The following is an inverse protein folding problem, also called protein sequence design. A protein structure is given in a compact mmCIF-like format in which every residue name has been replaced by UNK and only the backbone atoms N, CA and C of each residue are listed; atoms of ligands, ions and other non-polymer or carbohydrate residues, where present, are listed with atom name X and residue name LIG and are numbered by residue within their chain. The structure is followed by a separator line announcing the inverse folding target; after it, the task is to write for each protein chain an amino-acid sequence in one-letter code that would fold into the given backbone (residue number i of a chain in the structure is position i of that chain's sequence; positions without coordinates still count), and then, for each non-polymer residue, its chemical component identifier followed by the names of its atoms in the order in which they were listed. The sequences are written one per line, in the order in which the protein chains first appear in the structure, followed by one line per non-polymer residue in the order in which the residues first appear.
data_IF_288602859086
#
_entry.id   IF_288602859086
#
_cell.length_a   1.000
_cell.length_b   1.000
_cell.length_c   1.000
_cell.angle_alpha   90.00
_cell.angle_beta   90.00
_cell.angle_gamma   90.00
#
_symmetry.space_group_name_H-M   'P 1'
#
loop_
_entity.id
_entity.type
_entity.pdbx_description
1 polymer ?
#
# COMPACT_ATOMS: atom_id res chain seq x y z
N UNK A 1 1.66 -15.86 -2.83
CA UNK A 1 1.11 -14.40 -2.51
C UNK A 1 -0.52 -14.48 -2.46
N UNK A 2 -0.78 -13.81 -1.89
CA UNK A 2 -2.15 -13.80 -1.61
C UNK A 2 -2.74 -12.36 -2.36
N UNK A 3 -3.90 -12.66 -2.34
CA UNK A 3 -4.57 -10.81 -2.70
C UNK A 3 -5.34 -9.86 -1.92
N UNK A 4 -5.18 -8.64 -2.07
CA UNK A 4 -6.24 -7.93 -1.16
C UNK A 4 -6.62 -6.69 -1.74
N UNK A 5 -7.60 -6.06 -0.99
CA UNK A 5 -8.46 -5.07 -1.65
C UNK A 5 -8.27 -4.01 -0.81
N UNK A 6 -7.66 -2.73 -2.05
CA UNK A 6 -6.95 -1.55 -1.24
C UNK A 6 -8.41 -0.51 -1.15
N UNK A 7 -8.99 -0.38 0.13
CA UNK A 7 -10.24 0.58 -0.07
C UNK A 7 -10.27 1.78 -0.35
N UNK A 8 -9.38 2.42 -0.99
CA UNK A 8 -8.68 3.46 -1.48
C UNK A 8 -9.21 3.63 -2.69
N UNK A 9 -9.76 2.48 -3.44
CA UNK A 9 -10.06 2.25 -4.42
C UNK A 9 -11.95 2.89 -4.69
N UNK A 10 -12.67 2.95 -3.83
CA UNK A 10 -13.84 3.55 -3.27
C UNK A 10 -13.99 4.89 -2.87
N UNK A 11 -12.71 5.59 -2.35
CA UNK A 11 -12.72 6.93 -1.92
C UNK A 11 -13.50 7.75 -2.10
N UNK A 12 -14.43 8.11 -3.50
CA UNK A 12 -15.39 8.79 -3.95
C UNK A 12 -16.62 8.12 -4.21
N UNK A 13 -16.97 6.83 -3.58
CA UNK A 13 -18.13 5.81 -3.83
C UNK A 13 -19.34 5.99 -2.06
N UNK A 14 -20.01 6.32 -2.47
CA UNK A 14 -21.20 5.59 -1.45
C UNK A 14 -21.21 4.42 -0.99
N UNK A 15 -20.77 3.65 -0.32
CA UNK A 15 -20.28 2.36 0.13
C UNK A 15 -19.88 2.09 1.45
N UNK A 16 -20.72 1.10 1.68
CA UNK A 16 -20.44 0.45 3.48
C UNK A 16 -19.54 -0.35 3.41
N UNK A 17 -18.98 -0.48 4.73
CA UNK A 17 -17.57 -1.42 4.54
C UNK A 17 -18.53 -2.87 4.97
N UNK A 18 -19.79 -2.92 5.33
CA UNK A 18 -19.92 -4.69 5.06
C UNK A 18 -20.16 -4.88 3.41
N UNK A 19 -20.49 -3.84 2.90
CA UNK A 19 -20.81 -3.90 0.70
C UNK A 19 -19.23 -4.13 0.65
N UNK A 20 -17.92 -3.91 1.16
CA UNK A 20 -16.72 -3.81 0.95
C UNK A 20 -16.54 -5.07 0.60
N UNK A 21 -16.93 -5.76 2.42
CA UNK A 21 -16.25 -7.16 3.02
C UNK A 21 -17.05 -8.30 2.40
N UNK A 22 -18.41 -7.77 1.59
CA UNK A 22 -19.04 -9.00 0.84
C UNK A 22 -18.56 -8.95 -0.89
N UNK A 23 -18.18 -8.25 -1.07
CA UNK A 23 -17.74 -7.71 -2.42
C UNK A 23 -15.79 -8.68 -2.47
N UNK A 24 -15.27 -8.45 -1.28
CA UNK A 24 -14.34 -9.33 -1.41
C UNK A 24 -13.90 -10.09 -1.21
N UNK A 25 -14.81 -10.66 -0.48
CA UNK A 25 -15.08 -12.41 -0.38
C UNK A 25 -15.60 -13.09 -1.05
N UNK A 26 -17.00 -12.00 -2.34
CA UNK A 26 -17.48 -12.66 -3.28
C UNK A 26 -16.70 -13.04 -4.43
N UNK A 27 -15.48 -12.07 -4.35
CA UNK A 27 -14.28 -12.16 -5.64
C UNK A 27 -13.16 -12.87 -5.36
N UNK A 28 -13.13 -13.36 -4.50
CA UNK A 28 -12.13 -14.32 -3.76
C UNK A 28 -10.34 -13.65 -3.13
N UNK A 29 -11.41 -12.40 -2.96
CA UNK A 29 -9.96 -11.56 -2.55
C UNK A 29 -9.59 -12.77 -1.11
N UNK A 30 -9.13 -12.83 -0.34
CA UNK A 30 -7.95 -13.02 0.97
C UNK A 30 -8.03 -12.08 1.57
N UNK A 31 -7.58 -10.99 1.80
CA UNK A 31 -7.75 -9.41 2.76
C UNK A 31 -8.05 -8.24 1.99
N UNK A 32 -7.90 -7.11 2.73
CA UNK A 32 -8.39 -6.37 2.74
C UNK A 32 -6.87 -5.26 3.54
N UNK A 33 -6.85 -4.20 2.58
CA UNK A 33 -6.41 -3.01 3.04
C UNK A 33 -7.10 -2.00 3.31
N UNK A 34 -7.06 -1.28 4.58
CA UNK A 34 -8.06 -0.49 5.00
C UNK A 34 -6.54 1.01 4.53
N UNK A 35 -7.55 1.91 4.10
CA UNK A 35 -6.54 3.23 3.96
C UNK A 35 -7.18 4.15 5.53
N UNK A 36 -6.15 4.78 5.61
CA UNK A 36 -6.21 5.38 7.12
C UNK A 36 -7.39 6.30 7.57
N UNK A 37 -8.34 6.56 6.48
CA UNK A 37 -9.36 7.39 6.38
C UNK A 37 -10.63 6.89 7.06
N UNK A 38 -10.62 5.79 6.24
CA UNK A 38 -11.60 4.66 6.13
C UNK A 38 -11.59 3.73 7.58
N UNK A 39 -10.35 3.76 8.06
CA UNK A 39 -10.41 2.66 9.03
C UNK A 39 -10.60 4.05 10.26
N UNK A 40 -10.23 4.80 10.37
CA UNK A 40 -10.78 5.83 11.39
C UNK A 40 -11.98 5.83 11.65
N UNK A 41 -13.24 6.21 10.47
CA UNK A 41 -13.91 6.52 10.17
C UNK A 41 -14.99 5.42 10.94
N UNK A 42 -14.67 4.29 10.52
CA UNK A 42 -15.31 2.86 10.88
C UNK A 42 -14.65 2.81 12.67
N UNK A 43 -13.72 2.91 13.30
CA UNK A 43 -13.48 3.23 14.52
C UNK A 43 -14.18 3.94 15.52
N UNK A 44 -14.46 5.43 14.95
CA UNK A 44 -15.02 6.69 15.68
C UNK A 44 -16.62 6.68 15.13
N UNK A 45 -17.29 6.07 14.28
CA UNK A 45 -18.32 6.26 14.41
C UNK A 45 -19.45 5.04 14.12
N UNK A 46 -18.54 4.03 13.53
CA UNK A 46 -19.77 2.90 12.99
C UNK A 46 -19.24 1.43 14.20
N UNK A 47 -18.44 1.33 15.09
CA UNK A 47 -17.90 1.02 15.57
C UNK A 47 -18.51 -0.37 16.14
N UNK A 48 -19.75 -0.17 16.59
CA UNK A 48 -20.57 -1.84 16.60
C UNK A 48 -20.55 -2.68 15.14
N UNK A 49 -21.02 -1.81 14.35
CA UNK A 49 -21.43 -2.38 12.82
C UNK A 49 -19.43 -3.78 12.51
N UNK A 50 -19.14 -2.04 12.62
CA UNK A 50 -17.64 -2.86 12.17
C UNK A 50 -16.79 -3.92 13.22
N UNK A 51 -17.46 -3.96 14.56
CA UNK A 51 -16.44 -4.93 15.65
C UNK A 51 -17.52 -5.89 14.85
N UNK A 52 -18.43 -6.37 14.76
CA UNK A 52 -19.25 -7.59 13.73
C UNK A 52 -18.73 -8.09 12.51
N UNK A 53 -18.45 -6.77 11.28
CA UNK A 53 -17.84 -7.47 10.40
C UNK A 53 -16.63 -7.66 10.55
N UNK A 54 -15.11 -7.62 11.45
CA UNK A 54 -14.44 -7.96 11.80
C UNK A 54 -14.06 -9.29 11.79
N UNK A 55 -15.58 -9.98 12.74
CA UNK A 55 -15.89 -11.52 13.08
C UNK A 55 -16.23 -11.95 12.00
N UNK A 56 -16.86 -11.46 11.18
CA UNK A 56 -17.07 -11.71 9.66
C UNK A 56 -16.35 -12.29 8.78
N UNK A 57 -15.04 -11.10 9.01
CA UNK A 57 -14.00 -11.52 8.09
C UNK A 57 -13.22 -12.49 8.66
N UNK A 58 -12.80 -12.92 9.69
CA UNK A 58 -12.66 -13.71 10.38
C UNK A 58 -13.29 -15.48 9.66
N UNK A 59 -14.71 -15.40 10.33
CA UNK A 59 -14.89 -16.48 9.85
C UNK A 59 -15.16 -16.95 8.51
N UNK A 60 -14.54 -16.10 7.09
CA UNK A 60 -14.74 -15.97 5.69
C UNK A 60 -13.16 -16.46 5.93
N UNK A 61 -12.32 -16.32 6.39
CA UNK A 61 -10.94 -16.59 6.38
C UNK A 61 -10.28 -15.11 5.77
N UNK A 62 -10.79 -13.83 5.91
CA UNK A 62 -10.42 -12.68 5.33
C UNK A 62 -9.29 -12.14 5.99
N UNK A 63 -8.46 -11.16 6.24
CA UNK A 63 -7.93 -10.86 7.37
C UNK A 63 -7.60 -8.84 6.58
N UNK A 64 -8.40 -8.09 7.94
CA UNK A 64 -7.40 -6.72 7.80
C UNK A 64 -5.78 -6.60 7.43
N UNK A 65 -5.45 -6.36 6.04
CA UNK A 65 -3.67 -6.74 5.81
C UNK A 65 -2.87 -5.50 6.20
N UNK A 66 -3.24 -4.22 5.88
CA UNK A 66 -2.43 -3.24 6.55
C UNK A 66 -3.63 -1.84 6.57
N UNK A 67 -2.40 -0.94 7.37
CA UNK A 67 -3.40 0.44 7.35
C UNK A 67 -2.98 0.96 6.88
N UNK A 68 -3.17 1.74 5.66
CA UNK A 68 -2.16 2.57 4.93
C UNK A 68 -2.94 4.21 5.37
N UNK A 69 -1.52 4.83 6.21
CA UNK A 69 -1.79 5.81 6.23
C UNK A 69 -0.47 6.98 6.29
N UNK A 70 -0.67 8.36 6.44
CA UNK A 70 0.17 9.09 5.95
C UNK A 70 0.89 10.32 7.05
N UNK A 71 1.93 9.86 7.66
CA UNK A 71 2.77 10.13 8.11
C UNK A 71 3.61 11.42 7.77
N UNK A 72 3.42 12.72 8.53
CA UNK A 72 4.10 13.59 8.17
C UNK A 72 5.41 13.60 9.14
N UNK A 73 6.54 12.99 8.24
CA UNK A 73 7.87 13.39 8.60
C UNK A 73 8.96 14.38 8.46
N UNK A 74 8.10 15.30 7.72
CA UNK A 74 8.34 16.69 7.54
C UNK A 74 9.25 17.41 8.74
N UNK A 75 10.55 18.11 8.27
CA UNK A 75 11.40 19.09 9.10
C UNK A 75 9.91 20.38 9.41
N UNK A 76 8.86 20.43 9.07
CA UNK A 76 8.17 21.27 9.03
C UNK A 76 6.97 21.24 9.61
N UNK A 77 6.98 19.66 9.67
CA UNK A 77 5.71 19.00 11.04
C UNK A 77 6.09 19.08 12.35
N UNK A 78 4.90 19.31 13.34
CA UNK A 78 5.04 18.90 14.18
C UNK A 78 5.21 17.96 14.63
N UNK A 79 6.36 17.14 14.88
CA UNK A 79 6.53 15.81 14.67
C UNK A 79 6.13 14.99 16.26
N UNK A 80 5.42 15.94 17.30
CA UNK A 80 4.82 15.62 18.33
C UNK A 80 3.71 15.17 17.95
N UNK A 81 2.92 16.06 17.11
CA UNK A 81 1.29 15.39 16.69
C UNK A 81 1.66 13.80 16.04
N UNK A 82 2.96 13.90 14.70
CA UNK A 82 2.80 12.60 14.06
C UNK A 82 3.24 11.68 15.26
N UNK A 83 3.91 11.54 16.28
CA UNK A 83 4.20 10.66 17.06
C UNK A 83 2.98 9.93 17.85
N UNK A 84 2.10 10.99 18.32
CA UNK A 84 0.24 10.81 18.46
C UNK A 84 -0.40 10.44 17.45
N UNK A 85 -0.39 10.44 16.41
CA UNK A 85 -1.15 9.50 15.48
C UNK A 85 -0.23 8.37 15.53
N UNK A 86 0.95 7.77 15.58
CA UNK A 86 1.73 6.84 15.94
C UNK A 86 0.85 5.83 16.56
N UNK A 87 1.06 6.55 17.80
CA UNK A 87 -0.17 6.00 18.66
C UNK A 87 -1.46 5.51 18.60
N UNK A 88 -2.01 6.42 17.87
CA UNK A 88 -3.44 6.06 17.61
C UNK A 88 -3.48 4.98 16.32
N UNK A 89 -2.74 4.84 15.04
CA UNK A 89 -2.59 4.03 14.64
C UNK A 89 -2.21 2.79 15.64
N UNK A 90 -1.39 2.73 16.01
CA UNK A 90 -1.73 1.79 16.94
C UNK A 90 -2.54 0.98 17.67
N UNK A 91 -3.29 1.83 18.40
CA UNK A 91 -4.98 1.60 18.65
C UNK A 91 -5.62 0.44 17.56
N UNK A 92 -5.81 1.68 16.12
CA UNK A 92 -6.57 1.06 15.21
C UNK A 92 -6.04 -0.22 14.74
N UNK A 93 -4.65 -0.88 14.32
CA UNK A 93 -4.14 -1.76 14.27
C UNK A 93 -4.21 -3.12 15.23
N UNK A 94 -4.38 -2.36 16.22
CA UNK A 94 -4.83 -3.45 17.60
C UNK A 94 -6.25 -4.10 16.99
N UNK A 95 -7.23 -2.90 16.92
CA UNK A 95 -8.66 -3.17 16.86
C UNK A 95 -9.24 -4.34 15.81
N UNK A 96 -8.40 -3.74 14.80
CA UNK A 96 -8.36 -4.55 13.05
C UNK A 96 -7.63 -5.62 13.21
N UNK A 97 -7.10 -6.03 14.02
CA UNK A 97 -6.13 -7.00 14.29
C UNK A 97 -5.14 -7.41 12.81
N UNK A 98 -4.69 -6.10 12.83
CA UNK A 98 -3.24 -6.28 12.01
C UNK A 98 -1.98 -5.39 12.36
N UNK A 99 -1.01 -5.85 12.07
CA UNK A 99 0.50 -5.30 12.29
C UNK A 99 1.45 -4.61 11.02
N UNK A 100 0.52 -3.80 10.23
CA UNK A 100 1.30 -3.48 9.85
C UNK A 100 0.82 -1.96 9.10
N UNK A 101 1.35 -0.88 8.85
CA UNK A 101 1.33 0.44 9.03
C UNK A 101 1.94 0.92 7.76
N UNK A 102 1.00 1.26 6.35
CA UNK A 102 1.92 1.75 5.52
C UNK A 102 1.97 3.62 5.51
N UNK A 103 3.10 3.82 5.30
CA UNK A 103 3.27 5.77 4.98
C UNK A 103 4.26 5.49 3.72
N UNK A 104 4.30 6.93 3.75
CA UNK A 104 5.45 7.44 2.61
C UNK A 104 6.76 7.75 3.47
N UNK A 105 8.09 7.64 2.97
CA UNK A 105 9.05 8.61 3.34
C UNK A 105 9.47 10.10 2.79
N UNK A 106 8.80 10.36 3.75
CA UNK A 106 8.71 12.44 3.04
C UNK A 106 8.14 12.39 1.80
N UNK A 107 7.83 13.65 1.17
CA UNK A 107 7.24 14.58 0.32
C UNK A 107 7.99 15.18 -0.86
N UNK A 108 9.02 14.77 -0.47
CA UNK A 108 10.13 15.11 -1.43
C UNK A 108 11.12 14.40 -2.56
N UNK A 109 11.47 14.36 -3.50
CA UNK A 109 12.37 13.52 -3.89
C UNK A 109 13.65 13.75 -3.70
N UNK A 110 14.52 12.31 -3.10
CA UNK A 110 15.63 11.81 -2.98
C UNK A 110 16.74 12.68 -2.83
N UNK A 111 16.93 12.98 -4.20
CA UNK A 111 17.78 14.37 -4.80
C UNK A 111 17.64 15.42 -4.58
N UNK A 112 16.56 15.90 -3.50
CA UNK A 112 16.24 17.30 -3.19
C UNK A 112 16.95 17.73 -1.73
N UNK A 113 17.41 16.87 -1.27
CA UNK A 113 17.52 16.13 0.43
C UNK A 113 19.00 16.55 0.83
N UNK A 114 19.30 17.68 1.45
CA UNK A 114 20.33 18.11 1.68
C UNK A 114 20.82 16.72 2.84
N UNK A 115 22.40 16.46 3.01
CA UNK A 115 22.06 15.27 4.13
C UNK A 115 22.28 15.66 5.69
N UNK A 116 21.99 16.58 5.98
CA UNK A 116 21.46 16.84 7.30
C UNK A 116 19.84 16.69 7.37
N UNK A 117 19.26 17.45 6.23
CA UNK A 117 17.42 16.95 6.57
C UNK A 117 17.58 15.41 6.38
N UNK A 118 18.28 14.54 5.16
CA UNK A 118 18.16 12.61 5.44
C UNK A 118 18.32 12.43 7.05
N UNK A 119 19.26 12.92 7.21
CA UNK A 119 19.57 12.43 8.39
C UNK A 119 18.80 12.59 9.40
N UNK A 120 18.21 13.84 9.48
CA UNK A 120 16.76 14.33 10.52
C UNK A 120 15.44 12.89 10.14
N UNK A 121 15.48 13.08 9.01
CA UNK A 121 14.21 12.31 8.48
C UNK A 121 14.76 10.72 8.79
N UNK A 122 15.74 9.96 8.98
CA UNK A 122 16.46 9.12 8.72
C UNK A 122 16.07 8.59 10.56
N UNK A 123 16.51 9.69 11.49
CA UNK A 123 15.90 9.91 12.90
C UNK A 123 14.52 9.75 13.29
N UNK A 124 13.85 10.65 12.88
CA UNK A 124 12.59 10.21 13.01
C UNK A 124 11.66 9.14 12.39
N UNK A 125 12.10 8.47 11.28
CA UNK A 125 11.73 7.00 11.02
C UNK A 125 12.13 6.17 11.75
N UNK A 126 13.48 5.96 12.32
CA UNK A 126 13.82 5.21 13.37
C UNK A 126 13.04 5.54 15.04
N UNK A 127 12.69 6.72 15.14
CA UNK A 127 11.82 7.01 16.58
C UNK A 127 10.05 6.21 16.08
N UNK A 128 9.94 6.36 15.17
CA UNK A 128 8.45 5.80 14.64
C UNK A 128 8.43 4.30 14.83
N UNK A 129 9.72 3.93 14.14
CA UNK A 129 9.94 2.43 14.14
C UNK A 129 10.12 1.51 15.83
N UNK A 130 10.44 2.65 16.49
CA UNK A 130 10.90 2.31 18.40
C UNK A 130 9.45 2.49 18.93
N UNK A 131 8.61 3.06 18.27
CA UNK A 131 7.61 3.12 19.14
C UNK A 131 6.32 1.89 18.75
N UNK A 132 6.71 1.46 17.53
CA UNK A 132 5.94 0.02 16.91
C UNK A 132 6.40 -1.39 17.33
N UNK A 133 7.62 -0.97 17.60
CA UNK A 133 8.22 -2.27 17.95
C UNK A 133 7.83 -3.03 19.32
N UNK A 134 7.66 -1.97 20.29
CA UNK A 134 6.92 -3.16 21.72
C UNK A 134 5.16 -3.66 21.44
N UNK A 135 4.77 -3.11 19.91
CA UNK A 135 3.60 -3.62 19.69
C UNK A 135 3.76 -4.57 18.82
N UNK A 136 4.70 -5.50 18.35
CA UNK A 136 5.08 -5.74 17.11
C UNK A 136 4.48 -6.04 15.89
N UNK A 137 4.40 -3.92 15.51
CA UNK A 137 4.03 -3.35 14.23
C UNK A 137 4.98 -3.10 13.34
N UNK A 138 5.24 -3.32 12.14
CA UNK A 138 5.64 -2.86 11.32
C UNK A 138 5.37 -1.61 10.99
N UNK A 139 6.41 -0.79 10.10
CA UNK A 139 5.95 0.40 9.23
C UNK A 139 6.50 -0.05 7.90
N UNK A 140 6.02 0.13 6.90
CA UNK A 140 5.81 -0.08 5.65
C UNK A 140 6.33 1.13 5.07
N UNK A 141 7.39 1.34 4.64
CA UNK A 141 7.70 2.61 3.57
C UNK A 141 7.35 2.13 1.86
N UNK A 142 6.21 3.26 1.23
CA UNK A 142 6.22 2.44 -0.33
C UNK A 142 7.17 3.26 -1.07
N UNK A 143 7.24 2.26 -1.93
CA UNK A 143 8.23 2.89 -3.41
C UNK A 143 7.36 3.72 -3.79
N UNK A 144 7.53 5.26 -4.08
CA UNK A 144 6.91 6.28 -4.58
C UNK A 144 7.32 7.45 -4.38
N UNK A 145 6.99 8.10 -6.09
CA UNK A 145 7.73 9.32 -6.41
C UNK A 145 7.64 10.29 -5.19
N UNK A 146 8.89 11.36 -5.51
CA UNK A 146 8.84 12.71 -4.52
C UNK A 146 8.77 12.10 -2.91
N UNK A 147 9.57 10.86 -3.05
CA UNK A 147 9.94 10.43 -1.12
C UNK A 147 11.10 10.36 -0.94
N UNK A 148 12.27 9.42 -0.38
CA UNK A 148 13.29 8.84 -0.05
C UNK A 148 13.05 7.79 -0.63
N UNK A 149 11.95 7.30 -0.90
CA UNK A 149 12.23 5.68 -1.64
C UNK A 149 11.47 5.62 -3.28
N UNK A 150 11.87 6.72 -3.63
CA UNK A 150 11.46 7.11 -5.23
C UNK A 150 12.54 6.16 -6.14
N UNK A 151 13.87 5.97 -5.70
CA UNK A 151 14.69 5.61 -6.96
C UNK A 151 15.51 3.78 -5.30
N UNK A 152 15.45 3.04 -6.32
CA UNK A 152 16.30 1.45 -5.98
C UNK A 152 17.19 1.90 -5.40
N UNK A 153 18.13 3.06 -5.54
CA UNK A 153 19.44 3.48 -4.78
C UNK A 153 18.73 3.88 -3.53
N UNK A 154 18.18 5.17 -3.95
CA UNK A 154 17.57 5.66 -2.58
C UNK A 154 17.07 4.76 -1.25
N UNK A 155 16.33 4.15 -1.59
CA UNK A 155 15.44 2.98 -0.71
C UNK A 155 16.42 2.23 -0.13
N UNK A 156 17.51 1.44 -1.17
CA UNK A 156 18.28 0.47 -0.24
C UNK A 156 18.72 1.49 0.40
N UNK A 157 19.84 2.55 0.57
CA UNK A 157 20.50 3.40 1.29
C UNK A 157 19.74 4.12 2.67
N UNK A 158 18.56 4.12 2.53
CA UNK A 158 17.40 4.94 3.40
C UNK A 158 17.36 3.29 4.77
N UNK A 159 16.79 2.29 3.79
CA UNK A 159 16.73 0.78 4.80
C UNK A 159 18.05 0.69 5.99
N UNK A 160 19.71 0.77 5.07
CA UNK A 160 20.68 0.75 5.33
C UNK A 160 20.94 1.63 6.47
N UNK A 161 20.48 3.09 6.15
CA UNK A 161 20.67 4.11 7.26
C UNK A 161 19.49 3.74 8.17
N UNK A 162 18.57 3.43 8.41
CA UNK A 162 17.38 3.40 9.41
C UNK A 162 17.81 2.18 10.04
N UNK A 163 18.36 0.85 9.56
CA UNK A 163 18.84 -0.10 10.32
C UNK A 163 17.69 -0.62 11.31
N UNK A 164 16.60 -0.68 10.98
CA UNK A 164 15.50 -1.08 12.41
C UNK A 164 14.81 -2.27 11.61
N UNK A 165 14.45 -3.11 12.16
CA UNK A 165 14.06 -5.04 12.05
C UNK A 165 12.51 -4.85 11.95
N UNK A 166 11.84 -3.44 12.97
CA UNK A 166 10.52 -3.43 12.04
C UNK A 166 10.38 -2.23 11.10
N UNK A 167 11.50 -1.83 10.86
CA UNK A 167 11.14 -1.04 8.92
C UNK A 167 11.56 -1.79 7.72
N UNK A 168 9.90 -1.94 7.02
CA UNK A 168 9.69 -2.99 5.74
C UNK A 168 9.57 -1.88 4.67
N UNK A 169 9.23 -2.46 3.59
CA UNK A 169 8.86 -1.80 2.55
C UNK A 169 7.32 -2.79 1.90
N UNK A 170 6.46 -1.61 1.52
CA UNK A 170 5.40 -2.34 0.55
C UNK A 170 5.87 -1.72 -0.66
N UNK A 171 5.99 -2.57 -1.56
CA UNK A 171 6.34 -2.56 -2.90
C UNK A 171 6.08 -1.93 -4.12
N UNK A 172 5.26 -0.71 -4.55
CA UNK A 172 4.57 -0.35 -5.79
C UNK A 172 5.68 -0.55 -7.02
N UNK A 173 5.27 -1.24 -7.50
CA UNK A 173 6.14 -2.10 -9.12
C UNK A 173 5.76 -0.86 -10.34
N UNK A 174 4.81 -0.61 -9.78
CA UNK A 174 4.22 0.79 -11.03
C UNK A 174 5.51 2.27 -10.41
N UNK A 175 5.64 2.41 -9.82
CA UNK A 175 6.30 3.40 -8.96
C UNK A 175 7.88 2.87 -9.36
N UNK A 176 8.11 1.86 -9.19
CA UNK A 176 9.64 1.45 -9.46
C UNK A 176 9.92 1.96 -10.78
N UNK A 177 8.68 0.97 -11.77
CA UNK A 177 8.95 1.15 -13.21
C UNK A 177 8.73 2.53 -13.75
N UNK A 178 8.54 3.87 -12.94
CA UNK A 178 8.18 4.90 -13.24
C UNK A 178 9.73 5.40 -13.15
N UNK A 179 10.03 4.99 -11.74
CA UNK A 179 11.20 5.64 -11.58
C UNK A 179 12.98 4.99 -13.02
N UNK A 180 12.36 4.61 -14.05
CA UNK A 180 12.95 3.79 -14.63
C UNK A 180 13.93 3.01 -14.59
N UNK A 181 13.53 1.96 -12.96
CA UNK A 181 14.32 0.75 -12.44
C UNK A 181 13.75 -0.70 -12.82
N UNK A 182 14.37 -1.84 -13.08
CA UNK A 182 13.52 -3.04 -13.93
C UNK A 182 12.49 -3.31 -12.55
N UNK A 183 11.20 -3.55 -12.48
CA UNK A 183 10.70 -4.36 -11.11
C UNK A 183 11.04 -5.69 -10.86
N UNK A 184 11.85 -6.19 -11.51
CA UNK A 184 12.03 -8.11 -11.08
C UNK A 184 13.20 -7.54 -10.80
N UNK A 185 14.28 -6.70 -10.85
CA UNK A 185 15.44 -6.53 -10.05
C UNK A 185 15.44 -6.03 -8.79
N UNK A 186 14.59 -5.02 -9.11
CA UNK A 186 14.24 -3.90 -7.60
C UNK A 186 13.51 -5.12 -6.80
N UNK A 187 12.51 -6.01 -6.95
CA UNK A 187 12.24 -7.05 -6.26
C UNK A 187 13.00 -7.97 -5.64
N UNK A 188 14.05 -8.22 -6.44
CA UNK A 188 15.12 -9.05 -5.68
C UNK A 188 16.08 -8.54 -4.82
N UNK A 189 16.43 -7.31 -5.14
CA UNK A 189 17.60 -6.33 -4.44
C UNK A 189 16.52 -6.18 -2.69
N UNK A 190 15.26 -5.90 -3.20
CA UNK A 190 14.23 -5.52 -1.90
C UNK A 190 14.09 -6.42 -1.28
N UNK A 191 14.17 -8.09 -1.54
CA UNK A 191 13.66 -9.13 -0.97
C UNK A 191 13.60 -9.09 0.83
N UNK A 192 14.81 -8.60 1.70
CA UNK A 192 14.71 -9.04 2.51
C UNK A 192 14.02 -7.91 3.17
N UNK A 193 13.48 -6.70 2.90
CA UNK A 193 12.51 -5.53 3.70
C UNK A 193 11.29 -5.73 3.48
N UNK A 194 10.82 -6.47 1.82
CA UNK A 194 9.35 -6.46 1.41
C UNK A 194 7.89 -7.34 2.35
N UNK A 195 7.56 -6.54 2.62
CA UNK A 195 6.41 -7.27 3.46
C UNK A 195 5.17 -7.36 3.04
N UNK A 196 4.44 -6.42 1.54
CA UNK A 196 3.68 -6.24 1.27
C UNK A 196 3.75 -5.62 -0.50
N UNK A 197 3.00 -5.53 -1.21
CA UNK A 197 3.15 -5.04 -2.90
C UNK A 197 1.57 -4.39 -2.79
N UNK A 198 1.76 -3.64 -3.52
CA UNK A 198 0.61 -2.44 -4.65
C UNK A 198 0.75 -2.92 -6.30
N UNK A 199 -0.31 -3.53 -6.60
CA UNK A 199 -0.95 -3.49 -7.97
C UNK A 199 -1.47 -2.59 -8.62
N UNK A 200 -0.62 -1.24 -9.50
CA UNK A 200 -1.97 -1.06 -11.00
C UNK A 200 -0.85 -0.60 -11.74
N UNK A 201 -1.64 -0.18 -12.95
CA UNK A 201 -1.09 -0.07 -14.27
C UNK A 201 -1.59 1.27 -14.81
N UNK A 202 -0.70 1.60 -15.46
CA UNK A 202 -0.77 2.82 -16.52
C UNK A 202 -0.51 2.46 -18.24
N UNK A 203 -1.14 3.29 -18.96
CA UNK A 203 -1.28 2.99 -20.90
C UNK A 203 0.19 3.59 -21.29
N UNK A 204 0.63 4.27 -20.22
CA UNK A 204 1.57 5.19 -21.07
C UNK A 204 2.29 6.01 -20.04
N UNK A 205 3.27 6.11 -20.03
CA UNK A 205 4.03 7.41 -18.90
C UNK A 205 3.46 8.83 -18.92
N UNK A 206 3.16 9.17 -20.42
CA UNK A 206 2.34 10.49 -20.33
C UNK A 206 1.05 10.75 -19.21
N UNK A 207 0.59 9.30 -18.28
CA UNK A 207 -0.20 9.66 -17.79
C UNK A 207 -0.03 9.34 -16.34
N UNK A 208 1.25 9.32 -15.79
CA UNK A 208 1.52 8.93 -14.57
C UNK A 208 1.04 10.15 -13.94
N UNK A 209 1.16 11.38 -13.95
CA UNK A 209 0.35 12.33 -13.35
C UNK A 209 -1.08 12.24 -12.69
N UNK A 210 -2.11 11.08 -13.30
CA UNK A 210 -3.18 10.74 -12.58
C UNK A 210 -3.38 9.91 -10.85
N UNK A 211 -1.57 9.48 -10.80
CA UNK A 211 -1.55 9.20 -9.75
C UNK A 211 -1.31 9.78 -8.58
N UNK A 212 -0.69 11.40 -9.05
CA UNK A 212 -0.47 12.47 -8.30
C UNK A 212 -1.57 12.73 -6.97
N UNK A 213 -1.12 12.88 -5.67
CA UNK A 213 -1.90 13.22 -4.92
C UNK A 213 -2.99 14.02 -5.12
N UNK A 214 -3.33 15.22 -5.77
CA UNK A 214 -3.98 16.48 -5.85
C UNK A 214 -5.27 15.97 -7.05
N UNK A 215 -4.48 14.71 -7.80
CA UNK A 215 -5.05 14.51 -9.01
C UNK A 215 -6.30 13.02 -7.87
N UNK A 216 -5.45 11.91 -7.53
CA UNK A 216 -5.82 11.33 -6.59
C UNK A 216 -7.14 11.75 -5.86
N UNK A 217 -7.15 12.30 -5.05
CA UNK A 217 -8.26 12.82 -3.94
C UNK A 217 -8.91 13.74 -4.29
N UNK A 218 -8.88 14.34 -5.84
CA UNK A 218 -9.72 15.34 -6.61
C UNK A 218 -11.32 14.21 -7.08
N UNK A 219 -12.33 14.61 -6.78
CA UNK A 219 -13.29 13.76 -7.33
C UNK A 219 -13.90 13.63 -8.92
N UNK A 220 -13.42 15.38 -9.53
CA UNK A 220 -13.34 15.55 -10.82
C UNK A 220 -11.62 15.33 -11.58
N UNK A 221 -11.14 14.83 -10.57
CA UNK A 221 -9.94 13.84 -11.10
C UNK A 221 -9.23 13.66 -12.35
N UNK A 222 -8.66 13.57 -13.10
CA UNK A 222 -8.24 12.86 -14.45
C UNK A 222 -8.22 11.23 -14.10
N UNK A 223 -8.82 10.98 -15.21
CA UNK A 223 -8.76 8.91 -15.11
C UNK A 223 -8.28 8.59 -16.02
N UNK A 224 -7.98 9.38 -17.05
CA UNK A 224 -7.40 9.24 -18.41
C UNK A 224 -6.05 8.41 -17.91
N UNK A 225 -6.08 7.08 -19.21
CA UNK A 225 -4.69 6.22 -19.10
C UNK A 225 -4.62 5.19 -17.77
N UNK A 226 -5.53 5.35 -17.02
CA UNK A 226 -5.73 4.02 -16.09
C UNK A 226 -5.99 2.96 -16.70
N UNK A 227 -5.68 1.65 -16.70
CA UNK A 227 -5.84 0.63 -16.89
C UNK A 227 -5.74 -0.55 -16.65
N UNK A 228 -6.71 -1.36 -16.86
CA UNK A 228 -6.86 -2.47 -15.79
C UNK A 228 -5.18 -3.94 -15.84
N UNK A 229 -5.31 -4.46 -14.65
CA UNK A 229 -3.43 -4.88 -14.53
C UNK A 229 -2.60 -5.13 -15.57
N UNK A 230 -3.20 -6.06 -16.68
CA UNK A 230 -2.78 -6.77 -17.56
C UNK A 230 -2.74 -5.72 -18.64
N UNK A 231 -3.33 -4.72 -18.78
CA UNK A 231 -3.64 -4.07 -20.23
C UNK A 231 -2.79 -2.58 -19.89
N UNK A 232 -1.48 -2.50 -19.30
CA UNK A 232 -0.60 -1.58 -19.36
C UNK A 232 0.72 -1.77 -19.81
N UNK A 233 1.78 -0.72 -19.25
CA UNK A 233 3.11 -0.94 -19.78
C UNK A 233 3.81 -1.53 -18.90
N UNK A 234 3.36 -1.77 -17.54
CA UNK A 234 4.20 -2.46 -16.94
C UNK A 234 3.91 -4.26 -16.60
N UNK A 235 5.04 -4.73 -16.68
CA UNK A 235 4.45 -6.25 -17.44
C UNK A 235 4.14 -7.09 -16.32
N UNK A 236 3.03 -7.43 -15.53
CA UNK A 236 2.84 -7.85 -14.16
C UNK A 236 3.02 -9.50 -14.53
N UNK A 237 2.91 -9.97 -15.91
CA UNK A 237 2.99 -11.38 -16.39
C UNK A 237 4.22 -11.85 -15.72
N UNK A 238 5.23 -10.97 -15.89
CA UNK A 238 6.55 -11.41 -15.55
C UNK A 238 6.49 -10.79 -13.45
N UNK A 239 6.33 -9.83 -12.96
CA UNK A 239 6.05 -9.51 -12.03
C UNK A 239 5.76 -10.88 -11.05
N UNK A 240 4.30 -11.12 -11.49
CA UNK A 240 3.89 -12.27 -11.06
C UNK A 240 4.40 -13.63 -10.55
N UNK A 241 5.57 -14.02 -11.62
CA UNK A 241 6.15 -14.98 -11.98
C UNK A 241 6.94 -15.24 -10.90
N UNK A 242 7.51 -13.72 -10.75
CA UNK A 242 8.52 -14.24 -9.49
C UNK A 242 8.38 -13.74 -7.99
N UNK A 243 7.02 -13.78 -7.77
CA UNK A 243 6.58 -12.82 -6.63
C UNK A 243 5.53 -13.69 -5.99
N UNK A 244 4.84 -15.20 -6.81
CA UNK A 244 3.75 -16.04 -6.52
C UNK A 244 3.92 -16.68 -5.27
N UNK A 245 5.18 -16.91 -5.17
CA UNK A 245 6.07 -18.04 -4.48
C UNK A 245 5.80 -17.18 -2.56
N UNK A 246 6.00 -16.24 -3.01
CA UNK A 246 5.84 -15.56 -2.01
C UNK A 246 4.75 -15.28 -0.27
N UNK A 247 4.90 -15.25 0.60
CA UNK A 247 3.97 -15.61 1.49
C UNK A 247 3.44 -14.04 1.84
N UNK A 248 3.62 -13.19 0.65
CA UNK A 248 2.81 -11.91 1.00
C UNK A 248 1.27 -11.29 0.44
N UNK A 249 0.96 -10.28 0.88
CA UNK A 249 -0.22 -9.86 0.04
C UNK A 249 0.02 -8.84 -1.11
N UNK A 250 -0.84 -8.98 -2.41
CA UNK A 250 -0.63 -7.94 -2.74
C UNK A 250 -2.11 -7.44 -2.79
N UNK A 251 -1.95 -5.98 -2.65
CA UNK A 251 -3.30 -4.98 -2.91
C UNK A 251 -3.59 -4.38 -4.37
N UNK A 252 -4.77 -4.47 -4.67
CA UNK A 252 -5.14 -4.52 -5.81
C UNK A 252 -5.56 -2.25 -5.72
N UNK A 253 -5.17 -1.83 -6.48
CA UNK A 253 -5.18 -0.55 -6.57
C UNK A 253 -5.78 0.14 -7.92
N UNK A 254 -7.18 0.41 -7.36
CA UNK A 254 -7.68 0.99 -8.56
C UNK A 254 -8.33 2.71 -8.38
N UNK A 255 -7.65 3.72 -8.86
CA UNK A 255 -7.96 5.23 -9.17
C UNK A 255 -8.93 5.79 -9.90
N UNK A 256 -9.65 4.65 -11.04
CA UNK A 256 -10.35 4.86 -11.72
C UNK A 256 -11.85 5.00 -11.60
N UNK A 257 -12.40 5.26 -12.57
CA UNK A 257 -14.10 4.48 -12.71
C UNK A 257 -14.52 3.13 -12.25
N UNK A 258 -15.96 2.91 -12.19
CA UNK A 258 -16.14 1.22 -11.77
C UNK A 258 -15.46 0.23 -10.80
N UNK A 259 -14.83 0.46 -10.09
CA UNK A 259 -14.03 0.07 -9.16
C UNK A 259 -14.50 -1.06 -8.64
N UNK A 260 -15.91 -1.57 -8.56
CA UNK A 260 -16.25 -3.15 -8.36
C UNK A 260 -16.17 -3.66 -9.63
N UNK A 261 -16.07 -3.33 -10.85
CA UNK A 261 -16.43 -4.21 -12.22
C UNK A 261 -14.85 -4.36 -12.43
N UNK A 262 -14.19 -3.02 -12.13
CA UNK A 262 -12.62 -3.43 -12.48
C UNK A 262 -12.04 -4.75 -11.78
N UNK A 263 -11.79 -4.25 -10.66
CA UNK A 263 -11.41 -5.06 -9.76
C UNK A 263 -12.05 -6.66 -9.72
N UNK A 264 -12.93 -7.01 -9.91
CA UNK A 264 -13.59 -8.24 -10.29
C UNK A 264 -13.07 -8.94 -11.44
N UNK A 265 -12.52 -8.34 -12.65
CA UNK A 265 -11.99 -8.68 -13.84
C UNK A 265 -10.52 -8.81 -13.38
N UNK A 266 -10.16 -8.23 -12.88
CA UNK A 266 -8.68 -8.54 -12.41
C UNK A 266 -8.45 -9.50 -11.42
N UNK A 267 -9.24 -10.08 -10.73
CA UNK A 267 -9.52 -10.77 -9.98
C UNK A 267 -9.37 -12.03 -10.61
N UNK A 268 -10.25 -11.97 -11.76
CA UNK A 268 -10.51 -13.71 -12.40
C UNK A 268 -8.97 -13.91 -13.19
N UNK A 269 -8.74 -12.75 -13.49
CA UNK A 269 -7.54 -12.84 -14.41
C UNK A 269 -6.46 -13.45 -13.80
N UNK A 270 -6.12 -12.95 -12.46
CA UNK A 270 -4.96 -13.15 -11.64
C UNK A 270 -5.79 -14.88 -11.28
N UNK A 271 -6.20 -14.88 -11.14
CA UNK A 271 -7.10 -16.74 -10.82
C UNK A 271 -6.81 -17.47 -12.23
N UNK A 272 -7.18 -17.00 -13.02
CA UNK A 272 -7.04 -17.90 -14.47
C UNK A 272 -5.64 -17.75 -14.41
N UNK A 273 -4.57 -16.76 -14.34
CA UNK A 273 -2.99 -17.15 -14.62
C UNK A 273 -2.72 -18.29 -13.44
N UNK A 274 -2.99 -18.01 -12.47
CA UNK A 274 -2.74 -18.61 -11.15
C UNK A 274 -2.80 -20.42 -11.28
N UNK A 275 -4.04 -20.96 -12.18
CA UNK A 275 -4.27 -22.45 -12.93
C UNK A 275 -3.70 -22.54 -14.02
N UNK A 276 -3.18 -21.98 -14.79
CA UNK A 276 -2.30 -22.12 -15.95
C UNK A 276 -1.31 -22.70 -15.67
N UNK A 277 -0.54 -22.19 -14.45
CA UNK A 277 0.79 -22.53 -14.11
C UNK A 277 1.54 -23.89 -13.22
N UNK A 278 -0.10 -23.91 -12.94
CA UNK A 278 -0.12 -25.06 -11.66
C UNK A 278 -1.01 -26.62 -13.05
N UNK A 279 -1.20 -26.29 -14.08
CA UNK A 279 -1.61 -27.46 -14.97
C UNK A 279 -0.23 -27.34 -16.61
N UNK A 280 0.58 -26.78 -15.81
CA UNK A 280 1.75 -26.53 -16.92
C UNK A 280 2.87 -27.73 -16.67
#
# INVERSE_FOLDING_TARGET
MKYSLCTISFRHQLISFTDIVQFAYENGFEGIELWGTHAQNLYMQERETTEREIDYLKDKNLEVTMISDYLDISLLADFQKTMEKCEQLVTLANWFNTNKIRTFAGQKGSEDFSEQERKEYVERIRMICDLFAPHNMYILLETHPNTLTDTLPSTLKLLEEVNHPYLKINLDFLHIWESGADPVDSFHRLKPWIQHYHFKNISSADYLHVFEPNNVYAAAGSRIGMVPLFEGIVNYDEIIREVRDTDHFASLEWFGHNAKDILKEEMKALTNRKLEVVSS
#
